data_IF_728617616098
#
_entry.id   IF_728617616098
#
_cell.length_a   1.000
_cell.length_b   1.000
_cell.length_c   1.000
_cell.angle_alpha   90.00
_cell.angle_beta   90.00
_cell.angle_gamma   90.00
#
_symmetry.space_group_name_H-M   'P 1'
#
loop_
_entity.id
_entity.type
_entity.pdbx_description
1 polymer ?
#
# COMPACT_ATOMS: atom_id res chain seq x y z
N UNK A 1 11.40 5.35 -1.62
CA UNK A 1 11.56 4.75 -0.10
C UNK A 1 11.80 3.15 -1.07
N UNK A 2 12.73 2.63 -1.02
CA UNK A 2 12.57 1.76 -1.53
C UNK A 2 12.83 0.09 -0.54
N UNK A 3 13.11 0.70 0.26
CA UNK A 3 12.67 -0.67 1.63
C UNK A 3 11.47 -0.73 2.06
N UNK A 4 10.43 -0.07 2.40
CA UNK A 4 9.27 -0.12 2.34
C UNK A 4 8.30 -1.01 1.18
N UNK A 5 8.83 -0.72 0.13
CA UNK A 5 8.61 -2.00 -1.21
C UNK A 5 9.22 -3.38 -0.72
N UNK A 6 10.16 -3.37 -0.38
CA UNK A 6 11.28 -4.57 -0.01
C UNK A 6 10.86 -5.24 0.88
N UNK A 7 10.00 -4.56 2.37
CA UNK A 7 9.27 -4.68 3.44
C UNK A 7 8.20 -5.57 3.27
N UNK A 8 7.09 -4.93 2.41
CA UNK A 8 5.89 -4.75 1.45
C UNK A 8 6.38 -6.45 1.03
N UNK A 9 6.64 -6.91 -0.17
CA UNK A 9 7.68 -7.57 -0.73
C UNK A 9 8.10 -8.95 0.04
N UNK A 10 9.04 -8.64 0.95
CA UNK A 10 9.37 -9.52 2.01
C UNK A 10 8.03 -10.17 2.89
N UNK A 11 7.06 -9.42 3.76
CA UNK A 11 6.26 -9.90 4.55
C UNK A 11 5.41 -10.59 3.35
N UNK A 12 4.65 -10.46 2.32
CA UNK A 12 3.54 -10.95 1.73
C UNK A 12 4.25 -12.05 1.18
N UNK A 13 4.84 -11.88 0.04
CA UNK A 13 5.60 -12.87 -0.98
C UNK A 13 6.49 -14.18 -0.08
N UNK A 14 7.64 -13.49 0.72
CA UNK A 14 8.73 -14.34 1.49
C UNK A 14 7.63 -14.66 2.95
N UNK A 15 7.71 -14.39 3.74
CA UNK A 15 7.19 -15.02 5.32
C UNK A 15 5.73 -15.50 4.95
N UNK A 16 4.70 -15.28 4.37
CA UNK A 16 3.42 -15.74 3.84
C UNK A 16 2.62 -15.61 5.30
N UNK A 17 2.53 -14.45 5.51
CA UNK A 17 1.83 -14.23 6.80
C UNK A 17 0.52 -14.57 6.86
N UNK A 18 -0.03 -14.93 8.18
CA UNK A 18 -1.54 -15.61 7.60
C UNK A 18 -2.40 -13.89 7.18
N UNK A 19 -3.36 -14.26 6.60
CA UNK A 19 -4.24 -12.87 5.61
C UNK A 19 -4.74 -12.38 7.09
N UNK A 20 -4.34 -11.89 8.36
CA UNK A 20 -5.08 -11.40 9.28
C UNK A 20 -4.62 -9.75 8.80
N UNK A 21 -5.48 -8.65 8.34
CA UNK A 21 -5.63 -7.61 8.29
C UNK A 21 -4.88 -6.77 9.78
N UNK A 22 -4.00 -6.38 9.43
CA UNK A 22 -3.43 -5.38 10.85
C UNK A 22 -3.76 -4.08 10.29
N UNK A 23 -4.46 -3.03 11.09
CA UNK A 23 -4.27 -1.72 10.78
C UNK A 23 -2.72 -0.89 10.33
N UNK A 24 -1.58 -1.14 10.93
CA UNK A 24 -0.05 -0.69 10.58
C UNK A 24 -0.10 -0.96 9.14
N UNK A 25 -0.80 -1.85 8.71
CA UNK A 25 -0.57 -1.99 7.39
C UNK A 25 -0.90 -0.63 6.24
N UNK A 26 -1.69 -0.35 6.94
CA UNK A 26 -2.17 1.39 6.27
C UNK A 26 -0.86 2.28 6.18
N UNK A 27 -0.32 2.26 7.48
CA UNK A 27 1.10 3.16 7.96
C UNK A 27 2.06 3.24 6.72
N UNK A 28 2.30 1.69 6.17
CA UNK A 28 3.29 1.07 4.96
C UNK A 28 2.92 1.90 3.70
N UNK A 29 1.79 1.51 3.26
CA UNK A 29 1.18 2.19 1.93
C UNK A 29 0.89 3.49 2.02
N UNK A 30 0.29 4.10 3.02
CA UNK A 30 0.42 5.53 2.56
C UNK A 30 2.03 6.45 2.40
N UNK A 31 2.99 6.36 3.10
CA UNK A 31 4.27 6.93 2.67
C UNK A 31 4.65 6.20 1.30
N UNK A 32 4.43 5.14 0.68
CA UNK A 32 4.19 4.92 -1.15
C UNK A 32 3.33 5.90 -1.91
N UNK A 33 2.05 6.11 -1.98
CA UNK A 33 1.47 7.21 -2.55
C UNK A 33 2.21 8.61 -2.20
N UNK A 34 2.38 9.23 -0.85
CA UNK A 34 3.05 9.76 -0.86
C UNK A 34 4.40 10.19 -1.89
N UNK A 35 5.22 9.40 -1.66
CA UNK A 35 6.66 8.89 -2.21
C UNK A 35 6.54 9.49 -4.17
N UNK A 36 5.77 8.64 -4.25
CA UNK A 36 5.24 9.07 -5.43
C UNK A 36 4.70 10.32 -6.15
N UNK A 37 3.94 10.80 -5.50
CA UNK A 37 3.58 12.42 -5.35
C UNK A 37 4.56 12.94 -4.90
N UNK A 38 5.12 13.12 -4.28
CA UNK A 38 6.54 14.27 -4.35
C UNK A 38 7.82 13.99 -4.96
N UNK A 39 7.71 12.69 -5.34
CA UNK A 39 8.80 12.11 -6.85
C UNK A 39 8.19 13.10 -8.36
N UNK A 40 6.97 12.67 -8.53
CA UNK A 40 6.27 13.47 -9.47
C UNK A 40 6.39 14.85 -9.46
N UNK A 41 5.95 16.01 -8.13
CA UNK A 41 6.16 16.92 -8.70
C UNK A 41 7.38 17.82 -8.02
N UNK A 42 8.54 16.68 -7.87
CA UNK A 42 9.98 17.21 -7.69
C UNK A 42 10.32 17.38 -9.43
N UNK A 43 9.63 16.28 -10.23
CA UNK A 43 10.31 15.83 -11.66
C UNK A 43 9.91 17.19 -12.13
N UNK A 44 8.62 17.64 -12.22
CA UNK A 44 7.75 18.51 -12.54
C UNK A 44 8.28 19.66 -12.31
N UNK A 45 8.79 20.14 -10.89
CA UNK A 45 9.68 21.51 -10.81
C UNK A 45 11.02 21.69 -11.49
N UNK A 46 11.46 20.52 -11.51
CA UNK A 46 12.69 20.52 -12.23
C UNK A 46 13.08 20.26 -13.45
N UNK A 47 11.81 20.24 -14.15
CA UNK A 47 11.61 20.04 -15.59
C UNK A 47 12.33 18.51 -15.69
N UNK A 48 12.51 17.57 -15.38
CA UNK A 48 13.49 16.44 -14.89
C UNK A 48 12.53 15.62 -15.83
N UNK A 49 12.60 15.81 -17.14
CA UNK A 49 11.34 14.24 -17.81
C UNK A 49 12.00 13.04 -17.60
N UNK A 50 13.28 12.60 -17.49
CA UNK A 50 13.85 11.74 -17.05
C UNK A 50 13.36 11.22 -15.70
N UNK A 51 13.24 12.31 -15.23
CA UNK A 51 12.88 11.64 -13.78
C UNK A 51 10.93 11.07 -13.38
N UNK A 52 10.62 11.91 -14.68
CA UNK A 52 9.14 11.32 -14.51
C UNK A 52 8.53 10.00 -14.40
N UNK A 53 10.02 8.92 -15.17
CA UNK A 53 10.20 7.25 -15.70
C UNK A 53 9.43 6.44 -14.33
N UNK A 54 10.03 7.40 -12.92
CA UNK A 54 10.10 6.88 -11.52
C UNK A 54 8.62 6.72 -11.11
N UNK A 55 7.93 7.99 -10.81
CA UNK A 55 6.34 8.18 -10.31
C UNK A 55 5.48 7.25 -11.24
N UNK A 56 5.56 7.49 -12.07
CA UNK A 56 4.42 6.65 -13.41
C UNK A 56 4.65 4.93 -13.24
N UNK A 57 5.96 4.52 -13.03
CA UNK A 57 5.89 2.84 -12.26
C UNK A 57 5.48 2.78 -10.83
N UNK A 58 6.19 3.79 -9.73
CA UNK A 58 5.51 3.99 -8.78
C UNK A 58 4.04 3.63 -8.61
N UNK A 59 3.48 4.45 -9.24
CA UNK A 59 1.72 4.72 -9.17
C UNK A 59 1.32 3.54 -9.32
N UNK A 60 1.44 2.43 -10.40
CA UNK A 60 0.76 1.26 -10.43
C UNK A 60 1.18 0.26 -8.81
N UNK A 61 2.42 0.34 -8.62
CA UNK A 61 2.94 -0.38 -7.48
C UNK A 61 1.97 -0.26 -5.74
N UNK A 62 2.46 1.48 -5.88
CA UNK A 62 1.21 1.87 -5.00
C UNK A 62 -0.22 1.85 -4.96
N UNK A 63 -1.16 1.80 -6.16
CA UNK A 63 -1.90 1.53 -6.50
C UNK A 63 -2.47 0.20 -5.79
N UNK A 64 -1.82 -1.07 -6.91
CA UNK A 64 -1.83 -2.55 -5.89
C UNK A 64 -2.00 -2.59 -4.65
N UNK A 65 -1.05 -1.98 -4.07
CA UNK A 65 -0.76 -2.34 -2.45
C UNK A 65 -1.81 -1.57 -1.92
N UNK A 66 -2.40 -0.05 -1.98
CA UNK A 66 -3.38 0.31 -1.76
C UNK A 66 -4.75 -0.62 -1.71
N UNK A 67 -5.15 -1.81 -2.68
CA UNK A 67 -5.90 -2.18 -3.01
C UNK A 67 -5.85 -3.65 -2.05
N UNK A 68 -5.00 -4.13 -2.02
CA UNK A 68 -4.59 -4.94 -1.46
C UNK A 68 -5.28 -5.08 0.28
N UNK A 69 -4.51 -3.87 0.19
CA UNK A 69 -4.93 -3.53 2.19
C UNK A 69 -6.49 -3.08 2.29
N UNK A 70 -6.80 -2.48 1.31
CA UNK A 70 -8.72 -1.99 1.61
C UNK A 70 -9.19 -3.30 1.17
N UNK A 71 -9.12 -4.69 0.47
CA UNK A 71 -9.68 -5.78 0.00
C UNK A 71 -9.38 -6.27 1.90
N UNK A 72 -8.09 -6.50 2.06
CA UNK A 72 -7.96 -6.75 3.40
C UNK A 72 -8.37 -6.17 4.74
N UNK A 73 -9.14 -5.13 4.47
CA UNK A 73 -9.84 -3.94 5.89
C UNK A 73 -11.46 -4.30 5.74
N UNK A 74 -12.21 -4.36 4.24
CA UNK A 74 -13.04 -4.67 3.67
C UNK A 74 -13.38 -5.99 4.34
N UNK A 75 -12.48 -7.12 4.06
CA UNK A 75 -12.75 -8.42 5.14
C UNK A 75 -12.68 -8.54 6.07
N UNK A 76 -11.85 -8.11 6.95
CA UNK A 76 -12.05 -8.06 8.40
C UNK A 76 -12.99 -7.28 8.81
N UNK A 77 -13.56 -6.37 8.28
CA UNK A 77 -14.38 -5.88 8.81
C UNK A 77 -16.09 -6.45 8.45
N UNK A 78 -16.36 -7.08 7.43
CA UNK A 78 -17.12 -8.04 7.12
C UNK A 78 -17.07 -9.09 8.21
N UNK A 79 -15.88 -9.56 8.19
CA UNK A 79 -15.96 -10.87 9.57
C UNK A 79 -16.60 -10.06 11.24
N UNK A 80 -15.87 -8.81 11.02
CA UNK A 80 -16.12 -8.09 12.55
C UNK A 80 -17.66 -8.10 12.86
N UNK A 81 -18.44 -7.77 11.93
CA UNK A 81 -19.52 -7.28 11.79
C UNK A 81 -20.42 -8.68 11.91
N UNK A 82 -20.25 -9.58 10.96
CA UNK A 82 -20.81 -10.82 11.13
C UNK A 82 -20.64 -11.89 12.33
N UNK A 83 -19.19 -11.64 13.34
CA UNK A 83 -19.40 -12.21 14.72
C UNK A 83 -20.05 -11.36 15.58
N UNK A 84 -20.35 -9.71 15.42
CA UNK A 84 -21.47 -8.80 16.20
C UNK A 84 -22.74 -10.06 16.18
N UNK A 85 -23.27 -9.38 15.03
CA UNK A 85 -24.62 -10.34 14.57
C UNK A 85 -25.09 -11.75 15.56
N UNK A 86 -23.71 -12.20 16.01
CA UNK A 86 -24.01 -13.39 16.18
C UNK A 86 -24.43 -13.64 17.68
N UNK A 87 -23.75 -12.71 18.32
CA UNK A 87 -24.13 -12.39 20.03
C UNK A 87 -25.76 -11.91 20.25
N UNK A 88 -26.20 -10.87 19.53
CA UNK A 88 -27.76 -10.81 19.69
C UNK A 88 -28.43 -11.77 19.11
#
# INVERSE_FOLDING_TARGET
MPLLLLLGIWRHLIQRFPLRYDPQYWGMVFPLGMYTTCTFRLANALDLSLLMAIPRIFIFVAWIAWLLVFIGYVHSLGQHILVSKRID
#
